data_IF_806896707302
#
_entry.id   IF_806896707302
#
_cell.length_a   1.000
_cell.length_b   1.000
_cell.length_c   1.000
_cell.angle_alpha   90.00
_cell.angle_beta   90.00
_cell.angle_gamma   90.00
#
_symmetry.space_group_name_H-M   'P 1'
#
loop_
_entity.id
_entity.type
_entity.pdbx_description
1 polymer ?
#
# COMPACT_ATOMS: atom_id res chain seq x y z
N UNK A 1 -11.36 40.28 7.83
CA UNK A 1 -11.02 38.80 8.35
C UNK A 1 -12.10 37.62 8.33
N UNK A 2 -12.82 37.82 7.18
CA UNK A 2 -13.34 36.69 6.80
C UNK A 2 -12.84 36.13 5.98
N UNK A 3 -11.57 35.89 5.43
CA UNK A 3 -11.15 34.75 4.19
C UNK A 3 -9.91 34.21 5.24
N UNK A 4 -9.38 34.31 6.49
CA UNK A 4 -8.44 33.68 7.38
C UNK A 4 -8.95 32.18 7.65
N UNK A 5 -10.57 32.53 8.27
CA UNK A 5 -11.82 31.01 8.41
C UNK A 5 -11.48 30.47 7.37
N UNK A 6 -11.01 30.33 6.26
CA UNK A 6 -11.83 29.35 4.88
C UNK A 6 -10.56 28.35 5.11
N UNK A 7 -8.97 29.33 4.95
CA UNK A 7 -7.84 28.51 4.94
C UNK A 7 -7.44 27.55 6.13
N UNK A 8 -8.17 27.75 7.66
CA UNK A 8 -7.96 27.09 8.38
C UNK A 8 -8.97 25.63 8.24
N UNK A 9 -10.07 25.19 7.61
CA UNK A 9 -10.70 24.75 7.22
C UNK A 9 -10.60 23.61 6.53
N UNK A 10 -9.84 23.53 5.49
CA UNK A 10 -9.53 23.09 4.33
C UNK A 10 -8.34 22.10 4.84
N UNK A 11 -7.01 22.76 5.90
CA UNK A 11 -6.03 22.04 6.28
C UNK A 11 -6.31 20.64 6.89
N UNK A 12 -7.63 20.49 7.72
CA UNK A 12 -8.26 19.84 8.64
C UNK A 12 -8.46 18.08 7.96
N UNK A 13 -8.93 18.54 6.55
CA UNK A 13 -9.23 17.01 5.61
C UNK A 13 -8.24 16.47 5.08
N UNK A 14 -7.12 16.78 5.60
CA UNK A 14 -6.23 15.56 4.88
C UNK A 14 -5.60 15.28 5.81
N UNK A 15 -5.74 15.45 6.80
CA UNK A 15 -4.50 14.53 8.07
C UNK A 15 -5.49 13.50 8.25
N UNK A 16 -7.20 13.08 8.02
CA UNK A 16 -7.77 12.09 8.18
C UNK A 16 -7.73 10.64 8.07
N UNK A 17 -7.12 10.82 6.82
CA UNK A 17 -7.12 8.92 5.45
C UNK A 17 -5.57 8.27 6.48
N UNK A 18 -5.01 9.12 7.64
CA UNK A 18 -3.85 7.89 7.63
C UNK A 18 -4.14 6.56 8.80
N UNK A 19 -5.09 6.49 9.51
CA UNK A 19 -5.36 5.96 10.64
C UNK A 19 -6.59 4.89 9.92
N UNK A 20 -7.32 5.00 8.56
CA UNK A 20 -7.82 3.41 8.45
C UNK A 20 -7.10 2.57 7.74
N UNK A 21 -5.96 3.36 7.22
CA UNK A 21 -5.13 2.38 6.27
C UNK A 21 -3.69 1.88 7.30
N UNK A 22 -3.48 2.05 8.67
CA UNK A 22 -2.69 1.99 9.34
C UNK A 22 -2.33 -0.03 9.34
N UNK A 23 -3.42 -0.70 9.16
CA UNK A 23 -3.39 -2.04 8.92
C UNK A 23 -2.60 -2.64 7.61
N UNK A 24 -3.06 -2.12 6.88
CA UNK A 24 -2.33 -2.37 5.75
C UNK A 24 -0.71 -1.76 5.27
N UNK A 25 -0.47 -1.08 6.02
CA UNK A 25 0.80 -0.19 6.18
C UNK A 25 1.61 -0.96 7.34
N UNK A 26 0.91 -1.44 8.02
CA UNK A 26 1.81 -2.87 8.62
C UNK A 26 2.08 -4.12 8.47
N UNK A 27 0.59 -4.62 7.72
CA UNK A 27 1.08 -5.69 7.27
C UNK A 27 2.09 -5.50 5.49
N UNK A 28 1.94 -4.57 4.70
CA UNK A 28 2.75 -4.30 3.74
C UNK A 28 4.67 -4.48 3.99
N UNK A 29 4.50 -3.34 5.21
CA UNK A 29 5.99 -2.97 6.04
C UNK A 29 6.65 -4.27 6.67
N UNK A 30 5.77 -5.20 6.94
CA UNK A 30 6.17 -6.92 7.51
C UNK A 30 6.89 -7.23 6.42
N UNK A 31 6.08 -7.68 5.19
CA UNK A 31 6.57 -7.85 4.06
C UNK A 31 8.04 -7.02 3.31
N UNK A 32 8.11 -5.67 3.58
CA UNK A 32 9.37 -4.84 2.85
C UNK A 32 10.60 -5.82 3.63
N UNK A 33 10.30 -5.49 5.00
CA UNK A 33 11.33 -5.62 6.14
C UNK A 33 11.97 -7.44 5.98
N UNK A 34 10.88 -8.46 5.66
CA UNK A 34 10.90 -9.74 5.58
C UNK A 34 12.39 -9.82 3.92
N UNK A 35 11.59 -9.37 2.92
CA UNK A 35 12.82 -9.06 1.40
C UNK A 35 13.69 -8.34 1.88
N UNK A 36 14.23 -7.87 3.12
CA UNK A 36 15.34 -7.10 3.42
C UNK A 36 16.48 -7.46 4.36
N UNK A 37 15.60 -8.82 5.36
CA UNK A 37 16.29 -9.47 6.61
C UNK A 37 16.46 -10.90 6.55
N UNK A 38 15.52 -11.56 6.02
CA UNK A 38 14.49 -12.99 6.27
C UNK A 38 14.26 -13.68 4.60
N UNK A 39 14.13 -13.56 3.81
CA UNK A 39 13.92 -13.92 3.00
C UNK A 39 14.63 -13.37 1.67
N UNK A 40 15.28 -13.63 1.10
CA UNK A 40 16.00 -13.22 -0.78
C UNK A 40 14.43 -13.19 -1.05
N UNK A 41 13.80 -13.73 -1.59
CA UNK A 41 12.81 -14.00 -2.38
C UNK A 41 11.39 -14.90 -1.86
N UNK A 42 10.01 -14.54 -2.26
CA UNK A 42 9.10 -15.43 -1.91
C UNK A 42 8.71 -16.27 -3.63
N UNK A 43 8.48 -17.46 -3.31
CA UNK A 43 8.07 -18.24 -4.24
C UNK A 43 6.94 -17.77 -5.26
N UNK A 44 6.83 -18.12 -6.19
CA UNK A 44 6.22 -17.91 -7.58
C UNK A 44 4.56 -18.28 -6.95
N UNK A 45 4.22 -19.60 -6.30
CA UNK A 45 3.16 -19.84 -5.60
C UNK A 45 3.02 -19.79 -4.55
N UNK A 46 4.58 -19.43 -3.63
CA UNK A 46 4.22 -19.47 -2.13
C UNK A 46 3.94 -17.68 -1.76
N UNK A 47 3.70 -17.26 -2.50
CA UNK A 47 2.65 -16.19 -2.33
C UNK A 47 1.22 -16.55 -1.71
N UNK A 48 0.73 -17.22 -1.89
CA UNK A 48 -0.64 -17.14 -1.37
C UNK A 48 -0.92 -17.77 -0.17
N UNK A 49 0.71 -18.97 0.41
CA UNK A 49 0.31 -19.22 1.95
C UNK A 49 0.53 -18.10 2.69
N UNK A 50 1.42 -16.96 2.10
CA UNK A 50 1.93 -15.80 3.02
C UNK A 50 0.60 -14.86 2.81
N UNK A 51 -0.47 -14.79 1.89
CA UNK A 51 -0.82 -13.98 1.68
C UNK A 51 -2.19 -13.11 2.98
N UNK A 52 -2.33 -12.25 3.39
CA UNK A 52 -2.84 -11.48 4.49
C UNK A 52 -4.20 -10.52 3.88
N UNK A 53 -5.45 -11.13 4.85
CA UNK A 53 -6.01 -10.17 4.38
C UNK A 53 -6.36 -9.25 5.25
N UNK A 54 -6.63 -7.71 5.30
CA UNK A 54 -6.74 -6.74 6.74
C UNK A 54 -8.17 -7.05 7.43
N UNK A 55 -7.70 -6.66 8.75
CA UNK A 55 -8.88 -7.23 9.51
C UNK A 55 -10.28 -7.14 9.38
N UNK A 56 -10.17 -5.81 8.41
CA UNK A 56 -11.56 -5.11 8.09
C UNK A 56 -11.88 -5.77 6.80
N UNK A 57 -11.53 -6.63 6.00
CA UNK A 57 -11.03 -7.34 4.90
C UNK A 57 -11.13 -6.40 3.54
N UNK A 58 -10.56 -5.27 3.80
CA UNK A 58 -10.24 -4.34 2.68
C UNK A 58 -9.30 -4.62 1.52
N UNK A 59 -8.95 -5.34 1.88
CA UNK A 59 -6.84 -5.41 1.43
C UNK A 59 -6.66 -6.99 1.16
N UNK A 60 -6.34 -7.05 0.33
CA UNK A 60 -5.41 -8.67 0.34
C UNK A 60 -4.24 -8.26 -0.65
N UNK A 61 -3.34 -8.64 0.66
CA UNK A 61 -1.94 -8.34 0.58
C UNK A 61 -1.22 -9.67 0.08
N UNK A 62 -0.51 -9.95 -1.27
CA UNK A 62 0.21 -10.82 -1.56
C UNK A 62 1.59 -10.55 -1.84
N UNK A 63 2.53 -11.14 -1.26
CA UNK A 63 3.75 -11.14 -1.62
C UNK A 63 4.36 -12.43 -2.95
N UNK A 64 4.80 -11.73 -3.53
CA UNK A 64 5.32 -13.05 -5.14
C UNK A 64 6.53 -12.15 -5.12
N UNK A 65 8.18 -12.90 -5.22
CA UNK A 65 9.14 -12.87 -5.36
C UNK A 65 9.51 -11.49 -4.66
N UNK A 66 9.97 -10.83 -4.91
CA UNK A 66 10.39 -9.65 -4.34
C UNK A 66 9.97 -8.31 -4.79
N UNK A 67 8.32 -9.08 -5.24
CA UNK A 67 6.99 -8.01 -5.32
C UNK A 67 6.27 -8.15 -4.20
N UNK A 68 5.11 -6.83 -4.00
CA UNK A 68 4.21 -7.10 -3.00
C UNK A 68 2.45 -6.50 -3.75
N UNK A 69 1.98 -7.69 -3.88
CA UNK A 69 0.75 -7.24 -4.66
C UNK A 69 -0.37 -6.97 -3.63
N UNK A 70 -1.09 -5.79 -3.62
CA UNK A 70 -2.16 -5.12 -2.82
C UNK A 70 -3.17 -5.14 -3.98
N UNK A 71 -4.42 -5.78 -3.28
CA UNK A 71 -5.97 -5.87 -3.67
C UNK A 71 -6.81 -5.15 -3.30
N UNK A 72 -8.26 -4.41 -3.62
CA UNK A 72 -8.47 -4.37 -3.07
C UNK A 72 -9.76 -5.52 -3.29
N UNK A 73 -10.49 -5.37 -2.12
CA UNK A 73 -11.75 -6.85 -1.94
C UNK A 73 -12.69 -6.43 -2.52
N UNK A 74 -13.27 -5.25 -2.20
CA UNK A 74 -14.48 -4.93 -2.65
C UNK A 74 -14.35 -4.00 -4.26
N UNK A 75 -15.77 -3.87 -4.69
CA UNK A 75 -15.96 -3.80 -5.74
C UNK A 75 -15.07 -1.95 -6.16
N UNK A 76 -13.99 -1.78 -6.85
CA UNK A 76 -13.14 -0.77 -6.73
C UNK A 76 -13.29 -0.17 -8.50
N UNK A 77 -13.14 0.99 -8.99
CA UNK A 77 -12.79 1.58 -10.26
C UNK A 77 -11.75 1.97 -9.65
N UNK A 78 -11.29 2.84 -11.06
CA UNK A 78 -9.81 3.37 -11.54
C UNK A 78 -9.11 4.28 -9.98
N UNK A 79 -9.73 5.26 -9.68
CA UNK A 79 -9.46 6.20 -9.21
C UNK A 79 -9.54 5.86 -7.37
N UNK A 80 -10.13 4.37 -7.20
CA UNK A 80 -9.54 3.86 -5.83
C UNK A 80 -8.61 3.19 -5.80
N UNK A 81 -8.10 2.61 -6.87
CA UNK A 81 -6.56 2.23 -7.36
C UNK A 81 -5.41 3.75 -7.57
N UNK A 82 -5.93 4.15 -8.10
CA UNK A 82 -4.73 5.75 -8.17
C UNK A 82 -5.09 6.05 -6.65
N UNK A 83 -5.73 6.04 -6.00
CA UNK A 83 -5.83 6.95 -4.50
C UNK A 83 -4.49 5.66 -3.51
N UNK A 84 -5.26 4.73 -4.13
CA UNK A 84 -4.42 3.53 -2.83
C UNK A 84 -3.10 3.94 -3.39
N UNK A 85 -2.60 3.66 -4.85
CA UNK A 85 -1.54 3.77 -4.87
C UNK A 85 -0.41 5.24 -4.41
N UNK A 86 -1.53 6.67 -4.77
CA UNK A 86 -0.70 7.49 -4.60
C UNK A 86 -0.21 7.27 -2.88
N UNK A 87 -1.08 6.64 -2.01
CA UNK A 87 -1.25 6.55 -0.30
C UNK A 87 0.12 5.49 -0.04
N UNK A 88 0.16 4.65 -0.81
CA UNK A 88 1.35 3.80 -0.94
C UNK A 88 2.64 4.03 -1.33
N UNK A 89 2.91 5.07 -2.46
CA UNK A 89 3.88 5.42 -2.77
C UNK A 89 4.47 6.66 -1.87
N UNK A 90 3.20 7.40 -1.27
CA UNK A 90 3.60 8.70 -0.25
C UNK A 90 4.18 7.50 0.95
N UNK A 91 3.85 6.44 1.50
CA UNK A 91 4.53 6.08 2.57
C UNK A 91 5.77 5.10 2.76
N UNK A 92 5.89 4.94 1.59
CA UNK A 92 7.12 4.18 1.00
C UNK A 92 8.42 5.42 0.11
N UNK A 93 8.07 6.83 0.56
CA UNK A 93 8.96 7.69 -0.21
C UNK A 93 9.77 7.48 0.52
N UNK A 94 11.17 7.84 -0.56
CA UNK A 94 12.62 7.34 0.58
C UNK A 94 13.16 6.43 0.93
N UNK A 95 12.30 5.29 0.88
CA UNK A 95 12.47 3.95 1.78
C UNK A 95 13.46 3.33 0.66
N UNK A 96 14.54 2.99 0.98
CA UNK A 96 15.41 2.36 -0.52
C UNK A 96 15.10 1.20 -0.64
N UNK A 97 14.42 0.18 0.17
CA UNK A 97 13.76 -1.16 -0.25
C UNK A 97 13.08 -0.97 -1.31
N UNK A 98 12.31 -0.11 -1.20
CA UNK A 98 10.95 -0.20 -2.13
C UNK A 98 11.28 0.91 -3.66
N UNK A 99 11.61 0.06 -4.76
CA UNK A 99 11.82 1.06 -6.08
C UNK A 99 10.85 1.99 -6.68
N UNK A 100 9.59 1.01 -6.68
CA UNK A 100 8.45 1.90 -7.32
C UNK A 100 6.84 0.88 -6.87
N UNK A 101 5.98 2.26 -6.36
CA UNK A 101 4.80 1.57 -6.51
C UNK A 101 3.89 1.57 -7.93
N UNK A 102 3.24 1.10 -7.87
CA UNK A 102 2.21 1.03 -9.69
C UNK A 102 1.50 0.57 -9.86
N UNK A 103 0.27 0.58 -10.42
CA UNK A 103 -0.85 -0.30 -10.78
C UNK A 103 -0.77 -0.93 -12.00
N UNK A 104 -0.93 -2.20 -11.35
CA UNK A 104 -0.76 -3.68 -12.40
C UNK A 104 -1.99 -3.85 -13.37
N UNK A 105 -1.79 -4.23 -14.54
CA UNK A 105 -3.36 -4.34 -15.36
C UNK A 105 -3.78 -5.70 -15.06
N UNK A 106 -3.54 -6.23 -14.14
CA UNK A 106 -4.77 -7.11 -13.19
C UNK A 106 -5.51 -6.17 -12.01
N UNK A 107 -5.64 -5.29 -12.31
CA UNK A 107 -6.31 -4.28 -11.10
C UNK A 107 -5.76 -4.21 -9.58
N UNK A 108 -4.50 -4.43 -9.41
CA UNK A 108 -4.16 -4.29 -8.29
C UNK A 108 -2.45 -3.33 -8.15
N UNK A 109 -2.28 -3.06 -6.96
CA UNK A 109 -0.67 -2.24 -6.77
C UNK A 109 0.17 -3.22 -6.56
N UNK A 110 0.78 -2.78 -6.60
CA UNK A 110 2.15 -3.61 -6.30
C UNK A 110 3.46 -2.54 -6.17
N UNK A 111 3.76 -3.02 -5.28
CA UNK A 111 5.06 -2.46 -4.08
C UNK A 111 6.24 -3.35 -4.90
N UNK A 112 7.47 -2.74 -5.37
CA UNK A 112 8.33 -3.56 -5.81
C UNK A 112 9.80 -3.33 -5.00
N UNK A 113 9.97 -4.44 -4.62
CA UNK A 113 11.21 -4.66 -3.76
C UNK A 113 12.17 -4.93 -4.92
N UNK A 114 12.64 -4.83 -5.93
CA UNK A 114 13.52 -6.18 -6.35
C UNK A 114 14.81 -5.01 -6.12
N UNK A 115 15.91 -5.69 -6.65
CA UNK A 115 17.04 -5.17 -6.97
C UNK A 115 17.48 -4.14 -8.02
#
# INVERSE_FOLDING_TARGET
MKKLLIYTLTVLLIAGCSRSKSKLYKETDSFVESLSTTYESYGLFGGTEHSKTTEDGKYKITPIGRLINVKIMEAAGDGEYEDLKDDLEGHYKGDARVNKVYICQAGTIMIDCRD
#
